data_IF_965355718224
#
_entry.id   IF_965355718224
#
_cell.length_a   1.000
_cell.length_b   1.000
_cell.length_c   1.000
_cell.angle_alpha   90.00
_cell.angle_beta   90.00
_cell.angle_gamma   90.00
#
_symmetry.space_group_name_H-M   'P 1'
#
loop_
_entity.id
_entity.type
_entity.pdbx_description
1 polymer ?
#
# COMPACT_ATOMS: atom_id res chain seq x y z
N UNK A 1 -47.44 -51.05 -28.01
CA UNK A 1 -46.76 -52.68 -27.90
C UNK A 1 -45.88 -52.69 -28.49
N UNK A 2 -44.29 -52.32 -28.56
CA UNK A 2 -43.40 -53.00 -28.43
C UNK A 2 -42.22 -52.56 -27.83
N UNK A 3 -42.05 -53.11 -26.55
CA UNK A 3 -40.63 -52.51 -25.58
C UNK A 3 -39.66 -53.56 -26.54
N UNK A 4 -38.12 -53.38 -26.19
CA UNK A 4 -37.34 -53.66 -26.14
C UNK A 4 -36.32 -53.29 -26.09
N UNK A 5 -35.39 -52.73 -24.66
CA UNK A 5 -34.28 -53.92 -23.96
C UNK A 5 -33.19 -53.09 -23.93
N UNK A 6 -32.41 -53.07 -23.19
CA UNK A 6 -30.96 -52.97 -22.85
C UNK A 6 -29.91 -53.62 -23.26
N UNK A 7 -28.78 -52.84 -22.83
CA UNK A 7 -27.44 -53.30 -22.24
C UNK A 7 -26.55 -51.54 -22.32
N UNK A 8 -26.17 -51.82 -21.08
CA UNK A 8 -25.14 -51.84 -20.19
C UNK A 8 -23.27 -51.83 -20.90
N UNK A 9 -22.63 -50.91 -19.97
CA UNK A 9 -21.08 -50.83 -19.92
C UNK A 9 -20.33 -50.93 -20.83
N UNK A 10 -19.34 -49.93 -20.97
CA UNK A 10 -17.81 -49.99 -20.50
C UNK A 10 -17.61 -49.03 -19.49
N UNK A 11 -17.08 -49.71 -18.44
CA UNK A 11 -16.22 -48.62 -17.79
C UNK A 11 -14.67 -47.92 -17.42
N UNK A 12 -14.41 -46.99 -18.27
CA UNK A 12 -13.08 -47.31 -17.53
C UNK A 12 -12.93 -46.45 -16.62
N UNK A 13 -11.99 -47.76 -15.72
CA UNK A 13 -11.69 -47.16 -14.15
C UNK A 13 -10.04 -46.56 -13.94
N UNK A 14 -9.81 -45.88 -13.20
CA UNK A 14 -8.72 -45.55 -12.32
C UNK A 14 -7.66 -44.57 -12.98
N UNK A 15 -8.20 -43.40 -12.40
CA UNK A 15 -6.79 -42.82 -11.60
C UNK A 15 -6.76 -41.67 -11.57
N UNK A 16 -6.78 -40.79 -10.58
CA UNK A 16 -5.84 -40.88 -9.11
C UNK A 16 -6.84 -40.68 -7.76
N UNK A 17 -5.99 -41.32 -6.86
CA UNK A 17 -6.15 -42.26 -5.82
C UNK A 17 -6.05 -40.86 -4.53
N UNK A 18 -6.57 -40.61 -4.04
CA UNK A 18 -6.51 -40.46 -2.04
C UNK A 18 -5.46 -38.83 -1.78
N UNK A 19 -6.42 -38.31 -0.98
CA UNK A 19 -6.16 -38.12 0.27
C UNK A 19 -7.49 -36.78 0.58
N UNK A 20 -7.90 -36.86 1.93
CA UNK A 20 -8.21 -37.52 3.02
C UNK A 20 -9.20 -37.01 4.30
N UNK A 21 -10.34 -38.03 4.51
CA UNK A 21 -10.99 -37.19 5.76
C UNK A 21 -9.98 -36.97 7.08
N UNK A 22 -10.05 -36.17 8.24
CA UNK A 22 -10.50 -36.40 9.20
C UNK A 22 -9.81 -35.20 9.91
N UNK A 23 -10.73 -33.67 10.57
CA UNK A 23 -10.62 -33.67 12.08
C UNK A 23 -12.04 -33.13 12.35
N UNK A 24 -12.08 -33.93 13.44
CA UNK A 24 -12.80 -33.56 14.73
C UNK A 24 -13.04 -31.92 14.69
N UNK A 25 -14.10 -32.03 15.52
CA UNK A 25 -14.12 -29.61 15.52
C UNK A 25 -12.97 -28.87 16.65
N UNK A 26 -12.82 -27.81 15.95
CA UNK A 26 -12.29 -27.01 17.06
C UNK A 26 -10.38 -26.53 16.71
N UNK A 27 -10.30 -26.60 15.23
CA UNK A 27 -9.86 -25.36 14.80
C UNK A 27 -10.56 -25.07 13.58
N UNK A 28 -11.56 -25.21 13.16
CA UNK A 28 -12.26 -24.97 11.64
C UNK A 28 -11.13 -24.58 10.94
N UNK A 29 -10.89 -25.21 9.45
CA UNK A 29 -9.96 -24.42 8.47
C UNK A 29 -11.54 -23.54 8.24
N UNK A 30 -10.99 -22.18 7.91
CA UNK A 30 -11.96 -21.55 7.48
C UNK A 30 -11.08 -20.27 6.12
N UNK A 31 -11.57 -20.15 5.61
CA UNK A 31 -11.18 -18.92 3.97
C UNK A 31 -11.80 -17.53 4.28
N UNK A 32 -11.12 -16.91 4.78
CA UNK A 32 -10.96 -15.41 4.31
C UNK A 32 -11.12 -14.35 3.40
N UNK A 33 -11.93 -14.21 2.52
CA UNK A 33 -12.16 -13.25 1.29
C UNK A 33 -11.68 -12.19 1.73
N UNK A 34 -10.82 -11.50 1.46
CA UNK A 34 -10.61 -10.05 1.57
C UNK A 34 -10.07 -9.37 0.01
N UNK A 35 -10.90 -8.38 0.27
CA UNK A 35 -10.75 -7.57 -1.09
C UNK A 35 -10.76 -6.13 -0.78
N UNK A 36 -9.11 -6.23 -1.44
CA UNK A 36 -8.20 -4.63 -0.71
C UNK A 36 -8.33 -3.54 -2.26
N UNK A 37 -7.96 -2.08 -1.49
CA UNK A 37 -8.23 -0.68 -2.19
C UNK A 37 -10.08 -0.29 -1.99
N UNK A 38 -9.97 1.24 -2.27
CA UNK A 38 -10.86 1.93 -2.72
C UNK A 38 -11.31 1.15 -4.31
N UNK A 39 -13.21 0.80 -4.41
CA UNK A 39 -13.66 0.48 -4.95
C UNK A 39 -14.98 1.36 -5.53
N UNK A 40 -15.57 1.27 -6.58
CA UNK A 40 -17.02 2.11 -7.07
C UNK A 40 -18.03 1.09 -6.34
N UNK A 41 -19.27 1.58 -5.86
CA UNK A 41 -20.72 1.12 -4.95
C UNK A 41 -20.99 -0.01 -5.43
N UNK A 42 -21.13 0.01 -7.04
CA UNK A 42 -21.93 -1.01 -7.78
C UNK A 42 -21.03 -2.39 -7.55
N UNK A 43 -19.43 -2.28 -7.92
CA UNK A 43 -18.49 -2.97 -7.44
C UNK A 43 -19.09 -3.67 -6.41
N UNK A 44 -18.57 -3.22 -4.77
CA UNK A 44 -18.65 -3.45 -3.88
C UNK A 44 -19.91 -4.26 -3.81
N UNK A 45 -21.21 -4.01 -4.35
CA UNK A 45 -22.61 -4.65 -4.19
C UNK A 45 -22.37 -6.20 -5.11
N UNK A 46 -21.59 -5.71 -6.33
CA UNK A 46 -22.07 -7.75 -6.97
C UNK A 46 -21.30 -8.42 -6.61
N UNK A 47 -20.26 -8.05 -5.87
CA UNK A 47 -19.67 -9.06 -5.11
C UNK A 47 -20.04 -9.69 -3.76
N UNK A 48 -20.82 -8.47 -3.08
CA UNK A 48 -21.55 -8.79 -2.23
C UNK A 48 -23.09 -9.48 -2.35
N UNK A 49 -23.38 -9.53 -3.52
CA UNK A 49 -24.82 -10.58 -4.25
C UNK A 49 -24.22 -11.67 -4.08
N UNK A 50 -23.21 -11.61 -4.91
CA UNK A 50 -22.43 -13.47 -5.65
C UNK A 50 -22.09 -14.34 -4.27
N UNK A 51 -21.72 -13.19 -3.27
CA UNK A 51 -21.64 -14.19 -1.98
C UNK A 51 -22.56 -14.71 -1.00
N UNK A 52 -23.55 -13.42 -1.26
CA UNK A 52 -24.94 -13.91 -0.90
C UNK A 52 -25.52 -15.01 -0.95
N UNK A 53 -25.61 -15.26 -2.73
CA UNK A 53 -26.14 -15.99 -3.07
C UNK A 53 -25.88 -17.52 -3.24
N UNK A 54 -24.28 -17.88 -2.41
CA UNK A 54 -24.11 -19.18 -2.20
C UNK A 54 -24.25 -18.80 0.00
N UNK A 55 -24.48 -17.65 0.46
CA UNK A 55 -25.21 -17.67 1.90
C UNK A 55 -23.64 -18.01 2.60
N UNK A 56 -22.53 -16.56 1.82
CA UNK A 56 -21.51 -16.85 2.17
C UNK A 56 -21.14 -14.99 2.77
N UNK A 57 -19.93 -14.37 3.33
CA UNK A 57 -19.81 -13.59 3.36
C UNK A 57 -18.15 -12.95 2.77
N UNK A 58 -17.59 -11.74 2.62
CA UNK A 58 -16.40 -11.53 2.27
C UNK A 58 -16.66 -10.56 2.77
N UNK A 59 -14.69 -9.59 2.80
CA UNK A 59 -14.48 -8.76 3.09
C UNK A 59 -13.87 -7.51 2.63
N UNK A 60 -14.06 -6.40 2.61
CA UNK A 60 -13.18 -5.12 1.32
C UNK A 60 -12.24 -4.09 2.17
N UNK A 61 -11.08 -4.06 1.98
CA UNK A 61 -9.80 -3.29 2.47
C UNK A 61 -10.01 -1.90 1.86
N UNK A 62 -10.03 -0.51 2.37
CA UNK A 62 -10.45 0.40 1.08
C UNK A 62 -8.73 1.62 1.62
N UNK A 63 -8.56 2.34 0.10
CA UNK A 63 -7.34 3.39 0.53
C UNK A 63 -8.36 4.64 0.98
N UNK A 64 -8.94 4.85 2.18
CA UNK A 64 -9.66 5.99 2.47
C UNK A 64 -9.28 6.82 2.22
N UNK A 65 -8.00 7.81 2.30
CA UNK A 65 -8.02 8.82 1.58
C UNK A 65 -8.32 9.49 0.68
N UNK A 66 -8.84 8.58 -0.68
CA UNK A 66 -9.33 9.11 -1.84
C UNK A 66 -11.01 8.53 -2.01
N UNK A 67 -11.74 8.85 -1.14
CA UNK A 67 -13.26 7.77 -0.87
C UNK A 67 -13.67 9.32 -0.98
N UNK A 68 -14.82 9.16 -2.14
CA UNK A 68 -16.07 10.27 -2.73
C UNK A 68 -17.15 9.92 -1.29
N UNK A 69 -17.92 10.60 -1.38
CA UNK A 69 -19.22 10.79 -0.42
C UNK A 69 -19.72 9.59 -1.19
N UNK A 70 -20.14 9.21 -2.66
CA UNK A 70 -21.13 8.26 -2.72
C UNK A 70 -20.77 6.80 -2.43
N UNK A 71 -19.07 7.28 -2.69
CA UNK A 71 -18.41 5.38 -2.23
C UNK A 71 -18.42 5.34 -1.13
N UNK A 72 -18.77 6.05 0.52
CA UNK A 72 -19.02 6.02 1.21
C UNK A 72 -20.06 5.61 1.81
N UNK A 73 -20.87 6.31 1.29
CA UNK A 73 -22.58 5.45 1.19
C UNK A 73 -22.89 4.57 0.79
N UNK A 74 -22.44 3.88 0.01
CA UNK A 74 -21.99 2.18 -0.22
C UNK A 74 -21.88 0.96 0.20
N UNK A 75 -20.53 1.95 0.65
CA UNK A 75 -19.56 1.09 1.58
C UNK A 75 -20.70 0.93 2.94
N UNK A 76 -21.44 2.21 3.19
CA UNK A 76 -22.37 1.99 4.05
C UNK A 76 -23.20 0.91 4.15
N UNK A 77 -24.08 1.01 2.82
CA UNK A 77 -24.85 0.25 2.42
C UNK A 77 -24.66 -1.13 2.51
N UNK A 78 -23.62 -1.94 2.10
CA UNK A 78 -22.89 -2.83 2.52
C UNK A 78 -22.38 -3.50 3.65
N UNK A 79 -22.07 -2.76 4.27
CA UNK A 79 -21.72 -2.88 5.68
C UNK A 79 -23.25 -3.57 6.42
N UNK A 80 -23.99 -2.59 6.33
CA UNK A 80 -25.98 -2.41 7.18
C UNK A 80 -26.61 -3.85 6.57
N UNK A 81 -25.98 -4.33 5.29
CA UNK A 81 -26.01 -5.81 5.02
C UNK A 81 -25.38 -7.02 5.56
N UNK A 82 -24.36 -6.74 6.24
CA UNK A 82 -23.24 -7.76 6.96
C UNK A 82 -22.43 -8.07 6.16
N UNK A 83 -21.71 -6.98 5.20
CA UNK A 83 -20.22 -7.62 5.01
C UNK A 83 -19.31 -6.36 5.47
N UNK A 84 -18.11 -7.29 5.59
CA UNK A 84 -17.01 -6.46 6.64
C UNK A 84 -16.07 -5.55 5.66
N UNK A 85 -15.67 -3.87 5.75
CA UNK A 85 -14.65 -3.30 5.29
C UNK A 85 -13.94 -3.58 6.27
N UNK A 86 -13.14 -2.85 5.38
CA UNK A 86 -11.46 -2.79 6.25
C UNK A 86 -10.51 -1.58 5.35
N UNK A 87 -9.62 -1.78 5.52
CA UNK A 87 -8.30 -0.60 5.15
C UNK A 87 -7.43 -1.37 4.12
N UNK A 88 -6.95 -0.53 3.24
CA UNK A 88 -5.84 -1.27 2.49
C UNK A 88 -5.05 0.20 2.06
N UNK A 89 -4.79 1.38 3.07
CA UNK A 89 -4.08 2.24 3.08
C UNK A 89 -4.37 3.32 1.98
N UNK A 90 -4.25 4.59 2.66
CA UNK A 90 -5.07 5.61 2.30
C UNK A 90 -4.51 6.32 1.08
N UNK A 91 -3.15 6.21 0.56
CA UNK A 91 -2.66 6.66 -0.36
C UNK A 91 -1.64 5.57 -1.28
N UNK A 92 -1.51 4.84 -0.89
CA UNK A 92 -1.17 2.63 -1.73
C UNK A 92 0.14 3.13 -1.98
N UNK A 93 1.16 3.86 -1.57
CA UNK A 93 2.46 3.86 -2.54
C UNK A 93 3.11 3.00 -1.55
N UNK A 94 3.90 2.29 -2.57
CA UNK A 94 5.33 1.45 -2.06
C UNK A 94 6.53 1.49 -3.13
N UNK A 95 7.41 1.73 -2.13
CA UNK A 95 8.60 1.95 -3.06
C UNK A 95 9.87 1.30 -2.41
N UNK A 96 9.24 0.05 -2.21
CA UNK A 96 10.18 -1.32 -2.00
C UNK A 96 9.93 -2.39 -1.60
N UNK A 97 10.45 -3.44 -2.58
CA UNK A 97 10.76 -4.55 -3.01
C UNK A 97 11.35 -5.13 -1.90
N UNK A 98 10.77 -6.33 -0.97
CA UNK A 98 11.81 -7.12 -0.17
C UNK A 98 11.91 -8.51 -0.59
N UNK A 99 12.95 -9.26 -0.39
CA UNK A 99 13.19 -10.82 -0.82
C UNK A 99 13.12 -11.52 0.87
N UNK A 100 12.64 -12.71 0.86
CA UNK A 100 12.60 -13.21 1.62
C UNK A 100 13.84 -13.96 1.50
N UNK A 101 14.34 -14.66 0.67
CA UNK A 101 15.46 -15.26 -0.32
C UNK A 101 16.35 -14.57 -0.40
N UNK A 102 17.80 -14.70 -0.57
CA UNK A 102 19.06 -14.40 -1.36
C UNK A 102 18.78 -14.55 -2.86
N UNK A 103 18.35 -15.87 -2.87
CA UNK A 103 18.51 -16.65 -4.75
C UNK A 103 17.02 -15.89 -5.17
N UNK A 104 16.34 -15.66 -4.69
CA UNK A 104 15.23 -14.59 -5.17
C UNK A 104 15.55 -12.83 -5.24
N UNK A 105 16.04 -12.77 -4.69
CA UNK A 105 17.06 -11.51 -4.70
C UNK A 105 17.96 -10.92 -5.72
N UNK A 106 19.06 -12.10 -5.78
CA UNK A 106 20.20 -12.36 -6.92
C UNK A 106 19.35 -12.15 -8.74
N UNK A 107 18.47 -13.45 -8.32
CA UNK A 107 17.44 -13.44 -9.87
C UNK A 107 16.68 -12.00 -10.10
N UNK A 108 15.83 -11.39 -9.53
CA UNK A 108 15.26 -10.48 -9.37
C UNK A 108 16.36 -9.14 -10.01
N UNK A 109 17.61 -9.00 -9.31
CA UNK A 109 18.42 -8.16 -9.73
C UNK A 109 19.26 -8.05 -10.52
N UNK A 110 19.39 -9.45 -11.11
CA UNK A 110 20.45 -9.93 -12.64
C UNK A 110 19.31 -9.32 -14.04
N UNK A 111 18.20 -9.28 -13.66
CA UNK A 111 17.74 -9.00 -15.01
C UNK A 111 17.31 -7.30 -14.99
N UNK A 112 17.27 -6.42 -13.94
CA UNK A 112 17.07 -5.46 -13.98
C UNK A 112 17.69 -4.42 -14.81
N UNK A 113 17.27 -3.54 -14.85
CA UNK A 113 18.44 -2.42 -16.04
C UNK A 113 18.55 -1.29 -14.75
N UNK A 114 19.41 -0.97 -14.37
CA UNK A 114 20.01 0.03 -13.34
C UNK A 114 20.51 1.31 -13.36
N UNK A 115 19.99 1.42 -14.93
CA UNK A 115 20.34 3.13 -15.77
C UNK A 115 18.54 3.90 -15.78
N UNK A 116 17.67 2.58 -15.52
CA UNK A 116 16.26 2.99 -15.98
C UNK A 116 15.92 4.17 -14.46
N UNK A 117 14.99 5.03 -15.07
CA UNK A 117 14.91 6.14 -14.53
C UNK A 117 14.11 5.97 -12.68
N UNK A 118 13.08 5.09 -12.94
CA UNK A 118 12.38 4.63 -11.84
C UNK A 118 13.44 3.81 -10.80
N UNK A 119 14.46 3.28 -11.06
CA UNK A 119 15.51 2.39 -10.22
C UNK A 119 16.06 3.61 -9.14
N UNK A 120 15.80 3.11 -7.99
CA UNK A 120 16.25 4.10 -7.31
C UNK A 120 17.78 3.15 -6.41
N UNK A 121 17.30 2.63 -5.89
CA UNK A 121 18.80 1.26 -5.53
C UNK A 121 18.90 0.20 -4.78
N UNK A 122 19.86 -0.37 -5.31
CA UNK A 122 19.41 -2.09 -4.57
C UNK A 122 20.54 -2.24 -3.16
N UNK A 123 19.98 -2.95 -2.42
CA UNK A 123 20.57 -3.41 -1.36
C UNK A 123 20.58 -4.71 -1.09
N UNK A 124 21.71 -5.61 -0.99
CA UNK A 124 21.94 -6.88 -1.03
C UNK A 124 21.82 -7.13 0.13
N UNK A 125 22.58 -7.07 1.01
CA UNK A 125 22.28 -7.52 2.49
C UNK A 125 20.75 -7.27 3.04
N UNK A 126 20.42 -6.38 2.88
CA UNK A 126 18.85 -6.10 3.23
C UNK A 126 17.44 -6.77 2.22
N UNK A 127 18.37 -7.46 1.02
CA UNK A 127 17.78 -8.02 -0.23
C UNK A 127 16.09 -6.77 -0.33
N UNK A 128 16.66 -5.91 -0.90
CA UNK A 128 15.56 -4.74 -1.17
C UNK A 128 15.77 -4.22 -2.25
N UNK A 129 15.25 -3.84 -3.01
CA UNK A 129 14.84 -3.03 -4.16
C UNK A 129 14.49 -1.78 -3.61
N UNK A 130 14.53 -0.76 -4.06
CA UNK A 130 13.94 0.91 -3.71
C UNK A 130 13.76 1.25 -5.13
N UNK A 131 12.54 1.87 -5.36
CA UNK A 131 11.99 2.62 -6.48
C UNK A 131 12.03 3.94 -6.06
N UNK A 132 12.58 5.23 -7.01
CA UNK A 132 12.78 6.58 -7.08
C UNK A 132 11.29 7.32 -6.87
N UNK A 133 11.01 7.93 -6.45
CA UNK A 133 9.48 8.56 -6.08
C UNK A 133 9.69 10.01 -6.98
N UNK A 134 8.19 10.01 -8.16
CA UNK A 134 7.89 11.41 -8.92
C UNK A 134 7.22 12.00 -7.83
N UNK A 135 7.05 13.13 -8.07
CA UNK A 135 6.87 14.10 -7.04
C UNK A 135 6.06 15.71 -7.68
N UNK A 136 4.89 15.60 -7.58
CA UNK A 136 3.74 17.00 -8.61
C UNK A 136 4.21 17.60 -7.52
N UNK A 137 4.84 18.89 -7.52
CA UNK A 137 5.26 20.03 -6.43
C UNK A 137 3.96 21.37 -6.83
N UNK A 138 3.34 20.92 -7.29
CA UNK A 138 2.39 21.86 -7.99
C UNK A 138 0.75 21.20 -7.75
N UNK A 139 0.73 20.12 -7.11
CA UNK A 139 -0.55 19.90 -6.38
C UNK A 139 -1.69 20.58 -5.69
N UNK A 140 -2.56 20.56 -5.81
CA UNK A 140 -3.48 21.82 -4.93
C UNK A 140 -3.10 21.39 -3.57
N UNK A 141 -2.92 20.14 -3.26
CA UNK A 141 -3.16 19.92 -1.29
C UNK A 141 -1.79 20.13 -0.86
N UNK A 142 -0.95 20.16 -1.77
CA UNK A 142 0.55 20.51 -1.12
C UNK A 142 0.82 22.16 -0.55
N UNK A 143 1.61 21.68 0.34
CA UNK A 143 1.27 23.52 1.28
C UNK A 143 2.85 24.17 0.98
N UNK A 144 3.27 25.07 0.88
CA UNK A 144 4.13 26.08 0.78
C UNK A 144 4.68 26.52 1.97
N UNK A 145 6.22 26.45 2.40
CA UNK A 145 6.24 27.44 3.41
C UNK A 145 8.16 27.65 3.74
N UNK A 146 8.36 28.67 4.54
CA UNK A 146 9.65 29.04 4.63
C UNK A 146 10.00 28.04 5.91
N UNK A 147 11.11 27.40 5.76
CA UNK A 147 12.06 26.95 7.23
C UNK A 147 13.17 26.46 6.96
N UNK A 148 14.19 26.06 8.02
CA UNK A 148 15.85 26.18 8.19
C UNK A 148 15.81 24.56 8.40
N UNK A 149 17.07 24.34 8.45
CA UNK A 149 17.87 23.22 8.86
C UNK A 149 18.91 23.52 9.95
N UNK A 150 19.02 22.62 11.22
CA UNK A 150 20.13 22.66 12.12
C UNK A 150 20.40 21.10 12.49
N UNK A 151 21.44 21.39 12.35
CA UNK A 151 21.66 19.49 12.93
C UNK A 151 20.93 18.92 12.12
N UNK A 152 20.16 19.13 10.63
CA UNK A 152 19.29 18.18 10.33
C UNK A 152 18.12 17.96 10.66
N UNK A 153 17.71 18.45 11.54
CA UNK A 153 16.87 19.11 12.55
C UNK A 153 15.76 20.15 11.52
N UNK A 154 14.53 20.12 10.52
CA UNK A 154 13.72 21.12 10.17
C UNK A 154 12.47 21.89 11.21
N UNK A 155 13.13 22.96 11.03
CA UNK A 155 12.36 24.47 11.83
C UNK A 155 11.67 25.30 11.20
N UNK A 156 10.14 25.67 11.34
CA UNK A 156 9.92 26.56 10.55
C UNK A 156 8.75 27.07 11.20
N UNK A 157 8.63 29.02 11.32
CA UNK A 157 8.40 29.39 12.06
C UNK A 157 6.37 29.75 11.58
N UNK A 158 6.46 28.81 10.79
CA UNK A 158 5.05 28.56 10.39
C UNK A 158 4.26 27.75 11.27
N UNK A 159 3.55 28.40 12.44
CA UNK A 159 3.14 27.31 13.13
C UNK A 159 1.76 26.21 12.87
N UNK A 160 1.20 26.89 11.51
CA UNK A 160 0.52 25.82 11.03
C UNK A 160 0.90 24.68 10.21
N UNK A 161 2.11 24.92 9.61
CA UNK A 161 2.84 24.32 8.53
C UNK A 161 3.45 23.21 10.01
N UNK A 162 3.99 23.45 10.73
CA UNK A 162 4.93 23.36 11.49
C UNK A 162 4.11 21.63 12.06
N UNK A 163 2.87 21.97 12.27
CA UNK A 163 1.66 21.37 12.76
C UNK A 163 1.50 20.09 12.11
N UNK A 164 1.67 20.23 10.63
CA UNK A 164 1.26 19.08 9.45
C UNK A 164 2.66 17.98 9.50
N UNK A 165 4.01 18.88 9.89
CA UNK A 165 5.06 17.39 9.46
C UNK A 165 5.30 17.15 10.47
N UNK A 166 4.37 15.73 10.12
CA UNK A 166 3.74 14.63 11.54
C UNK A 166 4.88 13.20 10.43
N UNK A 167 4.95 12.38 11.22
CA UNK A 167 5.86 11.48 10.94
C UNK A 167 4.92 10.39 9.22
N UNK A 168 5.86 9.85 8.37
CA UNK A 168 5.72 9.73 7.18
C UNK A 168 5.24 10.57 6.16
N UNK A 169 5.07 12.10 6.79
CA UNK A 169 5.16 13.42 5.85
C UNK A 169 6.06 13.46 5.03
N UNK A 170 6.30 14.05 3.96
CA UNK A 170 7.47 14.38 3.02
C UNK A 170 7.70 15.20 2.54
N UNK A 171 8.96 15.96 2.74
CA UNK A 171 9.19 17.89 2.53
C UNK A 171 10.25 17.52 1.29
N UNK A 172 9.94 17.90 0.08
CA UNK A 172 10.49 18.62 -0.71
C UNK A 172 11.28 19.96 -0.47
N UNK A 173 12.51 19.75 -0.36
CA UNK A 173 13.79 20.55 -0.48
C UNK A 173 14.60 20.54 -1.66
N UNK A 174 14.12 22.40 -2.10
CA UNK A 174 14.91 22.85 -3.69
C UNK A 174 16.49 22.48 -3.74
N UNK A 175 17.37 23.37 -2.79
CA UNK A 175 18.36 23.42 -2.82
C UNK A 175 19.07 21.82 -2.58
N UNK A 176 18.23 20.91 -2.30
CA UNK A 176 18.96 19.49 -2.10
C UNK A 176 18.08 18.73 -3.78
N UNK A 177 17.46 19.03 -4.36
CA UNK A 177 16.70 18.43 -4.84
C UNK A 177 16.14 17.27 -4.60
N UNK A 178 15.84 16.54 -3.33
CA UNK A 178 15.46 15.63 -2.76
C UNK A 178 13.84 16.11 -1.86
N UNK A 179 13.05 14.81 -1.67
CA UNK A 179 12.34 14.39 -0.93
C UNK A 179 12.82 13.75 0.87
N UNK A 180 12.03 14.62 1.63
CA UNK A 180 12.83 13.64 3.29
C UNK A 180 11.85 13.49 3.80
N UNK A 181 11.78 12.27 4.56
CA UNK A 181 10.71 11.97 5.69
C UNK A 181 10.98 12.67 6.80
N UNK A 182 9.79 13.07 7.23
CA UNK A 182 9.70 13.32 8.73
C UNK A 182 9.93 12.01 9.88
N UNK A 183 10.79 12.02 10.96
CA UNK A 183 10.59 11.11 11.47
C UNK A 183 9.79 11.67 12.93
N UNK A 184 11.21 12.62 13.69
CA UNK A 184 10.12 12.37 14.40
C UNK A 184 10.56 13.95 15.12
N UNK A 185 10.04 14.58 16.43
CA UNK A 185 10.42 16.07 16.85
C UNK A 185 11.50 15.80 17.49
N UNK A 186 12.40 16.80 17.67
CA UNK A 186 13.81 16.91 18.61
C UNK A 186 13.42 17.91 19.66
N UNK A 187 14.35 17.62 21.13
CA UNK A 187 13.92 18.67 21.87
C UNK A 187 14.47 20.19 22.03
N UNK A 188 14.63 20.26 20.90
CA UNK A 188 14.66 21.80 20.79
C UNK A 188 13.58 22.78 19.90
N UNK A 189 12.32 21.69 19.47
CA UNK A 189 11.24 21.96 18.55
C UNK A 189 11.44 21.67 17.40
N UNK A 190 13.06 20.86 16.52
CA UNK A 190 13.21 20.80 15.36
C UNK A 190 12.56 19.58 14.70
N UNK A 191 12.19 19.17 13.81
CA UNK A 191 11.87 17.77 13.12
C UNK A 191 12.96 17.33 12.23
N UNK A 192 13.01 16.15 12.91
CA UNK A 192 14.50 15.46 12.15
C UNK A 192 13.92 14.39 10.99
N UNK A 193 14.61 15.04 10.02
CA UNK A 193 14.58 14.51 8.56
C UNK A 193 15.18 13.62 8.76
N UNK A 194 14.79 12.48 7.75
CA UNK A 194 15.41 11.20 6.93
C UNK A 194 15.30 11.25 5.60
N UNK A 195 16.47 10.79 4.98
CA UNK A 195 15.92 9.96 3.60
C UNK A 195 14.58 9.66 2.83
N UNK A 196 14.12 9.95 2.18
CA UNK A 196 12.73 9.36 1.97
C UNK A 196 12.31 7.89 2.20
N UNK A 197 13.08 6.67 2.06
CA UNK A 197 12.89 5.39 2.38
C UNK A 197 13.23 5.14 3.50
N UNK A 198 13.20 6.53 4.51
CA UNK A 198 13.55 6.44 6.46
C UNK A 198 14.35 5.59 6.68
N UNK A 199 15.40 5.24 6.15
CA UNK A 199 16.68 4.49 6.50
C UNK A 199 17.68 5.29 6.88
N UNK A 200 17.97 6.58 6.86
CA UNK A 200 19.61 7.43 7.39
C UNK A 200 18.63 8.52 7.79
N UNK A 201 19.20 8.85 9.14
CA UNK A 201 19.27 10.57 9.56
C UNK A 201 20.05 11.68 9.37
N UNK A 202 19.74 12.60 8.52
CA UNK A 202 19.92 14.02 7.98
C UNK A 202 20.90 14.60 8.83
N UNK A 203 21.61 15.43 8.75
CA UNK A 203 22.34 16.36 9.83
C UNK A 203 23.43 17.22 8.85
N UNK A 204 22.61 17.70 7.57
CA UNK A 204 23.23 18.59 7.31
C UNK A 204 22.39 20.28 7.61
N UNK A 205 22.90 21.18 7.39
CA UNK A 205 22.36 22.95 7.39
C UNK A 205 21.80 23.33 6.43
N UNK A 206 21.06 24.41 6.37
CA UNK A 206 20.24 25.28 5.67
C UNK A 206 19.61 26.23 6.18
N UNK A 207 19.91 27.57 5.79
CA UNK A 207 19.19 29.13 5.60
C UNK A 207 17.96 28.57 5.55
N UNK A 208 17.09 29.94 6.01
CA UNK A 208 15.73 30.02 5.74
C UNK A 208 15.74 29.68 3.84
N UNK A 209 14.82 28.73 3.61
CA UNK A 209 14.55 28.33 2.15
C UNK A 209 12.78 28.17 2.12
N UNK A 210 12.50 28.58 0.69
CA UNK A 210 10.62 28.00 0.71
C UNK A 210 10.86 26.99 -0.01
N UNK A 211 10.31 25.57 0.96
CA UNK A 211 10.02 24.20 0.92
C UNK A 211 8.57 23.92 0.63
N UNK A 212 8.61 22.69 0.67
CA UNK A 212 6.70 22.23 -0.01
C UNK A 212 7.00 20.63 0.90
N UNK A 213 5.59 21.08 2.08
CA UNK A 213 5.25 19.46 2.42
C UNK A 213 4.14 19.70 1.75
N UNK A 214 4.54 18.07 0.76
CA UNK A 214 4.33 17.23 -0.21
C UNK A 214 3.08 16.44 0.24
N UNK A 215 1.38 16.61 -0.34
CA UNK A 215 0.55 15.69 0.35
C UNK A 215 0.85 14.15 -0.27
N UNK A 216 -0.05 13.30 0.30
CA UNK A 216 0.57 11.80 0.19
C UNK A 216 0.09 11.30 -1.28
N UNK A 217 -0.96 11.98 -1.52
CA UNK A 217 -1.63 11.56 -3.13
C UNK A 217 -0.35 12.17 -4.52
N UNK A 218 0.51 13.57 -4.22
CA UNK A 218 1.30 14.04 -4.85
C UNK A 218 2.72 13.60 -5.21
N UNK A 219 3.02 11.88 -4.40
CA UNK A 219 3.92 11.49 -4.45
C UNK A 219 3.66 9.91 -5.10
N UNK A 220 4.41 9.68 -5.90
CA UNK A 220 3.86 8.53 -6.27
C UNK A 220 5.40 7.99 -6.86
N UNK A 221 5.32 6.06 -7.01
CA UNK A 221 6.49 5.38 -7.77
C UNK A 221 7.09 5.94 -8.83
N UNK A 222 8.11 6.56 -9.06
CA UNK A 222 7.69 6.79 -10.74
C UNK A 222 8.49 5.49 -11.63
#
# INVERSE_FOLDING_TARGET
>A
MKTILIRKSFALAAAALAAYGVHAAASTAAVAFRFDDNHTPDDWRAVAEAFKAENVRCSFAVVSGGLSDEQGACLKALSDDGFEIMDHTAAHAVYVAQWLKETDYVAACAGMDRNAAWFGSANASARKVRFEPEIDLGHAKNVRFTGHVTDGALFCDDTTVAAQLTFSKKIWIPSKAALFGVVSTAADGGRKLREFYGETDQTFDLADEEMVLVDQIAIQPA
#
